data_IF_708651840595
#
_entry.id   IF_708651840595
#
_cell.length_a   1.000
_cell.length_b   1.000
_cell.length_c   1.000
_cell.angle_alpha   90.00
_cell.angle_beta   90.00
_cell.angle_gamma   90.00
#
_symmetry.space_group_name_H-M   'P 1'
#
loop_
_entity.id
_entity.type
_entity.pdbx_description
1 polymer ?
#
# COMPACT_ATOMS: atom_id res chain seq x y z
N UNK A 1 16.99 8.56 -6.83
CA UNK A 1 15.94 8.07 -6.62
C UNK A 1 14.54 8.04 -6.82
N UNK A 2 13.76 7.54 -7.28
CA UNK A 2 12.27 7.21 -8.27
C UNK A 2 11.91 7.38 -7.20
N UNK A 3 10.44 7.79 -6.98
CA UNK A 3 9.41 7.98 -6.16
C UNK A 3 7.79 7.64 -7.03
N UNK A 4 7.47 6.84 -6.85
CA UNK A 4 6.13 6.43 -7.31
C UNK A 4 4.65 6.23 -6.39
N UNK A 5 3.93 7.20 -7.27
CA UNK A 5 2.57 7.15 -6.30
C UNK A 5 2.11 6.48 -7.14
N UNK A 6 0.66 5.23 -6.05
CA UNK A 6 0.12 4.41 -6.20
C UNK A 6 -1.58 4.68 -5.37
N UNK A 7 -2.38 5.30 -6.08
CA UNK A 7 -3.42 5.81 -5.68
C UNK A 7 -4.31 4.26 -5.72
N UNK A 8 -5.57 4.38 -4.77
CA UNK A 8 -6.52 3.46 -4.35
C UNK A 8 -7.92 4.37 -4.29
N UNK A 9 -8.82 3.29 -5.16
CA UNK A 9 -10.39 3.13 -5.25
C UNK A 9 -11.26 4.40 -4.96
N UNK A 10 -12.52 4.18 -5.56
CA UNK A 10 -13.66 5.08 -5.61
C UNK A 10 -13.84 5.90 -6.59
N UNK A 11 -13.04 6.94 -7.15
CA UNK A 11 -13.34 7.98 -7.43
C UNK A 11 -12.94 7.62 -9.35
N UNK A 12 -13.91 6.95 -9.49
CA UNK A 12 -13.96 7.13 -11.40
C UNK A 12 -13.42 8.47 -11.76
N UNK A 13 -11.97 8.47 -12.16
CA UNK A 13 -11.62 10.28 -13.10
C UNK A 13 -11.71 10.83 -11.65
N UNK A 14 -10.88 9.84 -10.61
CA UNK A 14 -10.09 10.98 -9.67
C UNK A 14 -8.63 11.31 -9.66
N UNK A 15 -8.35 12.01 -11.13
CA UNK A 15 -7.01 12.43 -10.84
C UNK A 15 -6.54 13.50 -10.00
N UNK A 16 -7.17 13.07 -8.28
CA UNK A 16 -6.71 13.77 -7.01
C UNK A 16 -5.54 13.68 -6.65
N UNK A 17 -4.24 12.71 -6.84
CA UNK A 17 -2.60 13.44 -7.16
C UNK A 17 -2.16 14.62 -7.85
N UNK A 18 -2.66 14.10 -9.38
CA UNK A 18 -2.80 14.78 -10.67
C UNK A 18 -2.96 16.34 -9.89
N UNK A 19 -3.91 16.57 -9.63
CA UNK A 19 -4.64 17.90 -9.41
C UNK A 19 -4.14 18.44 -7.94
N UNK A 20 -3.81 18.13 -7.21
CA UNK A 20 -2.99 17.83 -6.15
C UNK A 20 -1.71 18.54 -5.81
N UNK A 21 -1.01 19.78 -6.95
CA UNK A 21 -0.29 19.87 -7.56
C UNK A 21 0.23 21.34 -6.71
N UNK A 22 -1.01 22.07 -6.73
CA UNK A 22 -1.40 23.29 -6.09
C UNK A 22 -2.23 23.18 -4.74
N UNK A 23 -1.91 24.99 -4.14
CA UNK A 23 -1.98 24.71 -3.13
C UNK A 23 -2.56 23.90 -1.86
N UNK A 24 -2.81 23.58 -1.22
CA UNK A 24 -3.22 22.53 0.02
C UNK A 24 -3.54 21.06 -0.89
N UNK A 25 -3.02 20.89 -1.88
CA UNK A 25 -2.72 19.45 -2.30
C UNK A 25 -1.66 18.62 -1.61
N UNK A 26 -1.90 17.05 -1.80
CA UNK A 26 -1.03 16.32 -1.04
C UNK A 26 0.08 16.16 -1.60
N UNK A 27 0.18 16.83 -3.76
CA UNK A 27 1.90 16.62 -4.07
C UNK A 27 2.80 17.87 -3.78
N UNK A 28 1.66 18.69 -4.03
CA UNK A 28 2.24 20.06 -3.42
C UNK A 28 3.15 20.23 -1.94
N UNK A 29 2.37 19.37 -1.40
CA UNK A 29 2.85 19.15 0.13
C UNK A 29 4.43 18.41 0.18
N UNK A 30 4.13 17.45 -0.95
CA UNK A 30 5.18 16.29 -0.65
C UNK A 30 6.17 16.60 -1.23
N UNK A 31 6.36 17.41 -2.20
CA UNK A 31 7.30 17.80 -3.36
C UNK A 31 7.87 19.43 -2.34
N UNK A 32 7.00 19.47 -1.82
CA UNK A 32 7.60 20.50 0.21
C UNK A 32 8.39 20.20 0.74
N UNK A 33 8.22 18.96 1.28
CA UNK A 33 8.91 18.38 2.14
C UNK A 33 9.93 17.50 1.80
N UNK A 34 9.99 17.04 0.59
CA UNK A 34 10.77 16.55 0.06
C UNK A 34 12.27 17.55 -0.33
N UNK A 35 11.43 18.92 -0.71
CA UNK A 35 12.54 19.75 -0.84
C UNK A 35 13.12 20.39 0.53
N UNK A 36 12.46 20.33 1.52
CA UNK A 36 12.81 20.93 2.86
C UNK A 36 13.74 20.14 3.51
N UNK A 37 13.75 18.23 3.24
CA UNK A 37 14.88 17.80 3.32
C UNK A 37 15.94 17.61 3.04
N UNK A 38 16.01 17.48 1.39
CA UNK A 38 17.03 17.34 1.06
C UNK A 38 17.26 18.80 -0.77
N UNK A 39 16.65 19.52 -0.38
CA UNK A 39 17.03 20.49 -1.74
C UNK A 39 16.37 20.52 -2.49
N UNK A 40 15.47 18.50 -3.11
CA UNK A 40 15.03 18.78 -4.72
C UNK A 40 13.92 17.72 -4.00
N UNK A 41 13.27 17.02 -5.06
CA UNK A 41 11.92 16.44 -5.20
C UNK A 41 12.42 15.49 -6.54
N UNK A 42 12.02 13.78 -5.94
CA UNK A 42 12.01 12.54 -6.98
C UNK A 42 10.74 12.15 -7.27
N UNK A 43 9.85 13.18 -7.10
CA UNK A 43 8.13 12.50 -6.78
C UNK A 43 7.74 12.79 -8.96
N UNK A 44 7.53 10.98 -9.39
CA UNK A 44 7.74 10.53 -10.93
C UNK A 44 8.82 11.16 -11.62
N UNK A 45 9.66 11.29 -10.93
CA UNK A 45 11.11 11.39 -11.81
C UNK A 45 11.99 9.76 -11.50
N UNK A 46 12.70 9.70 -12.72
CA UNK A 46 13.58 8.53 -12.94
C UNK A 46 14.57 9.21 -13.49
N UNK A 47 15.82 8.87 -13.01
CA UNK A 47 17.47 9.26 -13.35
C UNK A 47 17.33 10.89 -13.62
N UNK A 48 16.46 11.69 -13.07
CA UNK A 48 16.27 12.99 -13.18
C UNK A 48 15.29 13.52 -14.29
N UNK A 49 14.77 12.63 -14.49
CA UNK A 49 13.91 13.19 -16.05
C UNK A 49 12.38 12.50 -15.31
N UNK A 50 11.48 13.52 -15.65
CA UNK A 50 10.23 13.30 -15.68
C UNK A 50 9.54 12.15 -16.31
N UNK A 51 8.81 10.87 -16.00
CA UNK A 51 8.32 9.28 -16.08
C UNK A 51 7.58 9.66 -17.21
N UNK A 52 6.95 10.97 -17.93
CA UNK A 52 6.59 10.89 -19.02
C UNK A 52 7.49 11.26 -20.25
N UNK A 53 9.10 11.21 -19.68
CA UNK A 53 9.98 11.31 -21.32
C UNK A 53 10.27 10.12 -21.26
N UNK A 54 9.78 9.36 -20.77
CA UNK A 54 10.41 7.56 -21.20
C UNK A 54 8.80 6.73 -22.10
N UNK A 55 9.54 6.72 -23.26
CA UNK A 55 8.30 6.27 -24.07
C UNK A 55 7.82 4.74 -23.53
N UNK A 56 8.11 3.71 -22.74
CA UNK A 56 8.47 2.53 -21.93
C UNK A 56 7.60 2.57 -20.77
N UNK A 57 7.55 3.63 -20.34
CA UNK A 57 6.80 3.96 -19.47
C UNK A 57 5.49 4.36 -19.71
N UNK A 58 5.11 4.83 -20.67
CA UNK A 58 3.74 5.64 -21.19
C UNK A 58 3.17 6.79 -20.62
N UNK A 59 3.85 7.19 -19.64
CA UNK A 59 3.55 8.21 -18.32
C UNK A 59 3.75 7.72 -17.04
N UNK A 60 2.70 8.31 -16.12
CA UNK A 60 2.83 7.74 -14.44
C UNK A 60 1.58 6.90 -14.53
N UNK A 61 2.44 5.87 -13.66
CA UNK A 61 1.14 4.35 -13.36
C UNK A 61 -0.10 4.81 -12.51
N UNK A 62 -0.86 4.93 -13.27
CA UNK A 62 -2.43 5.44 -12.71
C UNK A 62 -3.45 3.68 -12.21
N UNK A 63 -3.82 3.85 -10.97
CA UNK A 63 -5.35 2.70 -11.25
C UNK A 63 -6.02 3.04 -10.49
N UNK A 64 -7.21 2.74 -11.25
CA UNK A 64 -8.82 3.58 -11.03
C UNK A 64 -9.45 2.32 -11.01
N UNK A 65 -9.60 1.46 -9.71
CA UNK A 65 -9.94 0.21 -9.81
C UNK A 65 -11.57 0.51 -8.78
N UNK A 66 -12.26 -0.69 -8.70
CA UNK A 66 -13.61 -0.88 -8.09
C UNK A 66 -13.12 -1.31 -7.01
N UNK A 67 -13.99 -1.75 -6.00
CA UNK A 67 -13.28 -2.22 -4.96
C UNK A 67 -13.15 -4.12 -4.56
N UNK A 68 -13.52 -4.55 -6.07
CA UNK A 68 -13.22 -5.79 -5.99
C UNK A 68 -11.89 -6.00 -6.66
N UNK A 69 -11.36 -6.71 -5.65
CA UNK A 69 -9.95 -7.00 -5.89
C UNK A 69 -9.26 -8.23 -7.13
N UNK A 70 -10.45 -8.45 -8.25
CA UNK A 70 -10.01 -8.86 -9.26
C UNK A 70 -9.39 -7.94 -9.95
N UNK A 71 -9.69 -6.81 -9.96
CA UNK A 71 -9.19 -5.25 -10.40
C UNK A 71 -7.82 -5.12 -9.86
N UNK A 72 -7.88 -5.40 -8.49
CA UNK A 72 -6.46 -5.34 -7.64
C UNK A 72 -5.69 -6.26 -8.54
N UNK A 73 -6.63 -7.56 -8.73
CA UNK A 73 -5.00 -8.02 -9.22
C UNK A 73 -4.59 -8.13 -11.07
N UNK A 74 -5.71 -7.35 -11.46
CA UNK A 74 -5.32 -6.88 -12.50
C UNK A 74 -4.25 -5.41 -12.24
N UNK A 75 -4.57 -4.62 -11.77
CA UNK A 75 -3.69 -3.64 -11.27
C UNK A 75 -2.56 -4.35 -10.97
N UNK A 76 -2.48 -5.16 -10.05
CA UNK A 76 -1.00 -5.74 -9.48
C UNK A 76 -0.20 -6.15 -10.64
N UNK A 77 -0.76 -6.79 -11.89
CA UNK A 77 -0.08 -7.33 -12.54
C UNK A 77 0.85 -6.40 -13.35
N UNK A 78 0.08 -5.21 -14.25
CA UNK A 78 0.25 -3.95 -14.80
C UNK A 78 1.56 -2.83 -13.83
N UNK A 79 1.21 -2.90 -12.29
CA UNK A 79 2.40 -2.24 -11.88
C UNK A 79 3.20 -3.18 -11.61
N UNK A 80 3.63 -4.67 -11.35
CA UNK A 80 4.54 -5.42 -11.49
C UNK A 80 5.55 -4.85 -13.19
N UNK A 81 4.68 -5.36 -13.98
CA UNK A 81 5.12 -4.68 -15.37
C UNK A 81 5.81 -3.30 -15.21
N UNK A 82 4.92 -2.22 -14.61
CA UNK A 82 5.78 -0.87 -14.61
C UNK A 82 7.02 -0.63 -13.87
N UNK A 83 7.16 -1.80 -12.83
CA UNK A 83 8.28 -1.69 -11.86
C UNK A 83 9.34 -2.25 -12.74
N UNK A 84 9.12 -3.38 -13.73
CA UNK A 84 10.22 -4.07 -14.17
C UNK A 84 10.67 -3.29 -15.17
N UNK A 85 10.28 -2.31 -15.68
CA UNK A 85 10.50 -1.44 -16.31
C UNK A 85 11.41 -0.25 -15.97
N UNK A 86 10.99 0.25 -14.60
CA UNK A 86 11.52 0.82 -13.92
C UNK A 86 12.48 0.80 -13.71
N UNK A 87 12.69 -0.34 -13.08
CA UNK A 87 14.16 -1.03 -12.64
C UNK A 87 14.58 -1.28 -13.83
N UNK A 88 14.58 -1.61 -15.25
CA UNK A 88 15.52 -1.52 -16.27
C UNK A 88 15.81 0.09 -16.70
N UNK A 89 15.35 1.04 -16.78
CA UNK A 89 15.82 2.51 -16.54
C UNK A 89 16.89 3.07 -15.48
N UNK A 90 16.77 2.97 -14.35
CA UNK A 90 17.83 3.15 -13.53
C UNK A 90 18.26 2.32 -12.38
N UNK A 91 19.34 2.51 -11.97
CA UNK A 91 19.86 1.53 -10.54
C UNK A 91 19.39 2.62 -9.25
N UNK A 92 18.89 3.63 -9.37
CA UNK A 92 18.23 4.47 -8.42
C UNK A 92 17.53 3.26 -7.44
N UNK A 93 17.22 3.84 -6.31
CA UNK A 93 16.22 3.20 -4.94
C UNK A 93 15.04 3.59 -5.38
N UNK A 94 14.17 2.47 -5.78
CA UNK A 94 12.75 2.90 -5.81
C UNK A 94 12.23 3.07 -4.12
N UNK A 95 10.99 4.14 -4.58
CA UNK A 95 10.35 4.34 -3.56
C UNK A 95 8.60 4.41 -3.64
N UNK A 96 8.02 4.00 -3.02
CA UNK A 96 6.35 4.33 -3.59
C UNK A 96 5.61 4.50 -2.39
N UNK A 97 4.68 5.51 -2.98
CA UNK A 97 3.51 6.28 -1.86
C UNK A 97 2.35 5.33 -2.33
N UNK A 98 1.62 4.41 -1.56
CA UNK A 98 0.46 4.01 -1.76
C UNK A 98 -0.63 5.01 -0.96
N UNK A 99 -2.49 4.47 -1.08
CA UNK A 99 -3.32 5.06 -0.69
C UNK A 99 -4.41 4.00 -0.65
N UNK A 100 -4.65 3.97 0.05
CA UNK A 100 -6.00 2.98 0.59
C UNK A 100 -5.72 1.49 -0.36
N UNK A 101 -6.56 1.18 -1.01
CA UNK A 101 -6.34 0.38 -1.57
C UNK A 101 -5.51 0.14 -2.42
N UNK A 102 -5.07 1.19 -3.41
CA UNK A 102 -3.64 1.15 -3.90
C UNK A 102 -2.26 0.51 -2.85
N UNK A 103 -2.60 0.06 -1.72
CA UNK A 103 -1.18 -0.02 -0.77
C UNK A 103 -1.71 -1.39 -1.40
N UNK A 104 -2.65 -2.24 -0.61
CA UNK A 104 -3.11 -3.70 -1.42
C UNK A 104 -2.45 -4.02 -2.80
N UNK A 105 -2.62 -3.37 -3.87
CA UNK A 105 -2.13 -3.30 -5.32
C UNK A 105 -0.44 -3.55 -5.66
N UNK A 106 -0.08 -2.40 -4.34
CA UNK A 106 1.74 -2.99 -4.51
C UNK A 106 1.75 -4.07 -3.43
N UNK A 107 1.17 -4.44 -2.56
CA UNK A 107 1.29 -5.59 -1.75
C UNK A 107 1.34 -6.68 -2.69
N UNK A 108 0.50 -7.17 -3.53
CA UNK A 108 0.19 -8.12 -4.56
C UNK A 108 1.18 -8.00 -5.75
N UNK A 109 1.58 -7.13 -5.84
CA UNK A 109 2.25 -7.02 -7.20
C UNK A 109 3.81 -7.07 -6.85
N UNK A 110 4.27 -6.98 -5.34
CA UNK A 110 5.47 -7.26 -5.25
C UNK A 110 5.45 -9.09 -4.77
N UNK A 111 4.14 -9.73 -4.83
CA UNK A 111 4.32 -10.80 -4.37
C UNK A 111 4.27 -11.78 -5.96
N UNK A 112 4.12 -11.48 -6.92
CA UNK A 112 3.79 -11.55 -8.17
C UNK A 112 5.53 -12.41 -8.67
N UNK A 113 5.22 -13.89 -9.18
CA UNK A 113 6.30 -14.26 -10.24
C UNK A 113 6.66 -13.78 -11.24
N UNK A 114 6.16 -12.63 -11.68
CA UNK A 114 6.49 -12.35 -13.02
C UNK A 114 7.25 -10.74 -12.61
N UNK A 115 7.11 -10.56 -11.11
CA UNK A 115 7.89 -8.93 -10.61
C UNK A 115 9.65 -9.38 -11.08
N UNK A 116 10.88 -9.17 -11.71
CA UNK A 116 12.32 -9.22 -12.14
C UNK A 116 12.77 -9.05 -10.23
N UNK A 117 13.27 -10.44 -10.02
CA UNK A 117 14.27 -10.75 -8.85
C UNK A 117 15.09 -9.20 -8.39
N UNK A 118 15.36 -8.23 -9.32
CA UNK A 118 16.28 -7.10 -8.97
C UNK A 118 15.30 -5.88 -8.60
N UNK A 119 13.96 -5.72 -8.40
CA UNK A 119 13.26 -4.91 -8.03
C UNK A 119 12.96 -4.94 -6.50
N UNK A 120 13.24 -3.92 -5.57
CA UNK A 120 13.34 -3.33 -4.23
C UNK A 120 12.61 -1.83 -3.78
N UNK A 121 12.03 -2.57 -3.31
CA UNK A 121 11.03 -1.11 -2.84
C UNK A 121 12.13 -0.65 -1.30
N UNK A 122 12.80 0.59 -1.74
CA UNK A 122 13.64 0.99 -0.29
C UNK A 122 12.66 1.42 0.41
N UNK A 123 11.74 2.35 0.19
CA UNK A 123 10.71 3.04 1.40
C UNK A 123 9.36 2.97 0.63
N UNK A 124 8.44 2.42 1.41
CA UNK A 124 7.33 2.38 1.01
C UNK A 124 6.01 3.19 2.05
N UNK A 125 5.13 4.25 1.40
CA UNK A 125 4.74 4.92 2.53
C UNK A 125 3.16 4.50 2.12
N UNK A 126 2.00 3.72 2.99
CA UNK A 126 1.42 3.16 2.89
C UNK A 126 0.41 4.34 3.33
N UNK A 127 -0.97 4.80 3.03
CA UNK A 127 -1.32 5.94 3.81
C UNK A 127 -3.04 5.06 3.63
N UNK A 128 -3.90 5.11 4.75
CA UNK A 128 -5.10 4.74 4.95
C UNK A 128 -5.28 3.07 4.42
N UNK A 129 -4.60 2.70 4.51
CA UNK A 129 -4.07 1.09 3.91
C UNK A 129 -4.87 0.12 4.75
N UNK A 130 -5.85 -0.20 4.18
CA UNK A 130 -6.88 -1.43 4.62
C UNK A 130 -5.98 -2.47 4.84
N UNK A 131 -5.88 -3.23 5.81
CA UNK A 131 -5.11 -4.75 6.15
C UNK A 131 -6.15 -6.17 6.33
N UNK A 132 -6.17 -6.65 5.13
CA UNK A 132 -7.53 -7.84 4.80
C UNK A 132 -6.60 -9.23 5.67
N UNK A 133 -7.63 -9.69 6.16
CA UNK A 133 -7.06 -10.84 6.82
C UNK A 133 -8.73 -11.60 7.47
N UNK A 134 -8.16 -13.32 7.86
CA UNK A 134 -9.01 -13.79 7.93
C UNK A 134 -8.45 -14.18 9.61
N UNK A 135 -9.55 -14.24 10.18
CA UNK A 135 -9.33 -14.92 11.26
C UNK A 135 -9.50 -16.33 11.97
N UNK A 136 -8.53 -17.09 12.77
CA UNK A 136 -8.62 -18.38 13.45
C UNK A 136 -8.18 -19.44 12.17
N UNK A 137 -7.07 -18.94 11.38
CA UNK A 137 -6.93 -19.94 10.62
C UNK A 137 -5.68 -20.90 10.82
N UNK A 138 -5.84 -21.90 10.40
CA UNK A 138 -5.48 -22.88 10.57
C UNK A 138 -4.80 -23.52 9.63
N UNK A 139 -3.19 -23.01 9.54
CA UNK A 139 -2.85 -23.36 8.47
C UNK A 139 -1.36 -24.96 9.34
N UNK A 140 -2.11 -26.43 8.08
CA UNK A 140 -0.84 -27.06 8.40
C UNK A 140 0.60 -27.03 8.32
N UNK A 141 1.75 -26.77 8.96
CA UNK A 141 2.66 -26.91 7.94
C UNK A 141 3.17 -28.45 8.29
N UNK A 142 3.07 -29.02 6.61
CA UNK A 142 3.61 -30.81 6.17
C UNK A 142 5.49 -29.95 5.82
N UNK A 143 6.11 -30.12 6.59
CA UNK A 143 7.68 -30.41 6.17
C UNK A 143 7.92 -30.96 5.34
N UNK A 144 8.38 -30.61 4.27
CA UNK A 144 8.58 -31.34 2.85
C UNK A 144 9.32 -32.33 2.48
N UNK A 145 9.11 -33.10 3.81
CA UNK A 145 10.07 -34.56 3.59
C UNK A 145 8.66 -35.92 4.01
N UNK A 146 7.54 -35.05 4.77
CA UNK A 146 6.53 -35.85 5.07
C UNK A 146 5.38 -36.46 4.43
N UNK A 147 5.40 -35.80 3.45
CA UNK A 147 3.89 -35.59 3.06
C UNK A 147 3.37 -37.53 2.57
N UNK A 148 4.00 -38.26 2.92
CA UNK A 148 3.65 -39.37 2.84
C UNK A 148 3.15 -40.22 3.98
N UNK A 149 3.59 -39.93 5.25
CA UNK A 149 2.86 -40.60 6.51
C UNK A 149 1.38 -39.78 6.84
N UNK A 150 0.70 -40.48 6.83
CA UNK A 150 -0.97 -40.40 7.51
C UNK A 150 -0.63 -39.89 8.83
N UNK A 151 -0.17 -40.98 9.61
CA UNK A 151 0.13 -40.30 11.07
C UNK A 151 0.67 -39.48 11.46
N UNK A 152 1.69 -38.87 10.81
CA UNK A 152 2.36 -37.35 11.09
C UNK A 152 1.56 -36.19 10.22
N UNK A 153 0.53 -36.38 9.63
CA UNK A 153 -0.12 -35.76 9.23
C UNK A 153 -1.54 -35.01 10.46
N UNK A 154 -1.41 -35.97 11.24
CA UNK A 154 -2.74 -36.16 12.85
C UNK A 154 -2.06 -35.61 13.98
N UNK A 155 -0.54 -35.31 13.25
CA UNK A 155 0.30 -34.68 14.32
C UNK A 155 0.65 -33.06 13.89
N UNK A 156 0.57 -32.75 12.90
CA UNK A 156 0.87 -31.27 12.67
C UNK A 156 0.02 -30.21 13.71
N UNK A 157 1.04 -29.39 13.60
CA UNK A 157 1.22 -28.44 15.01
C UNK A 157 0.13 -27.33 13.90
N UNK A 158 -1.47 -27.20 14.96
CA UNK A 158 -2.69 -26.41 14.62
C UNK A 158 -1.56 -24.89 15.61
N UNK A 159 -1.32 -24.15 14.22
CA UNK A 159 -0.95 -23.03 14.72
C UNK A 159 -2.03 -22.45 14.21
N UNK A 160 -2.40 -21.76 15.38
CA UNK A 160 -3.87 -20.66 14.89
C UNK A 160 -3.33 -18.99 14.80
N UNK A 161 -3.60 -18.50 14.03
CA UNK A 161 -3.06 -16.94 13.90
C UNK A 161 -4.13 -16.49 12.63
N UNK A 162 -3.91 -15.46 11.55
CA UNK A 162 -4.33 -14.82 11.22
C UNK A 162 -3.51 -15.14 9.40
N UNK A 163 -4.86 -15.31 8.58
CA UNK A 163 -4.09 -15.43 7.28
C UNK A 163 -4.04 -13.58 6.50
N UNK A 164 -3.45 -13.38 6.27
CA UNK A 164 -3.15 -11.99 5.39
C UNK A 164 -3.50 -12.07 4.02
N UNK A 165 -4.35 -11.89 3.78
CA UNK A 165 -4.67 -11.61 2.39
C UNK A 165 -3.61 -11.18 1.14
N UNK A 166 -2.85 -9.97 1.36
CA UNK A 166 -2.26 -9.28 1.21
C UNK A 166 -1.20 -9.40 1.48
N UNK A 167 -0.41 -10.42 2.10
CA UNK A 167 1.01 -10.52 2.45
C UNK A 167 1.88 -10.09 1.82
N UNK A 168 2.63 -9.13 2.53
CA UNK A 168 4.13 -8.64 2.46
C UNK A 168 5.42 -9.53 1.75
N UNK A 169 5.95 -9.30 0.59
CA UNK A 169 7.50 -10.04 0.96
C UNK A 169 8.38 -9.40 1.41
N UNK A 170 8.86 -9.93 2.71
CA UNK A 170 9.67 -9.03 3.30
C UNK A 170 11.02 -8.87 2.70
N UNK A 171 11.18 -9.49 2.05
CA UNK A 171 12.84 -9.36 1.07
C UNK A 171 13.06 -7.91 -0.07
N UNK A 172 11.77 -7.86 -0.07
CA UNK A 172 11.68 -6.37 -1.35
C UNK A 172 11.52 -4.94 -1.22
N UNK A 173 11.05 -4.93 -0.05
CA UNK A 173 10.75 -4.00 1.37
C UNK A 173 12.08 -3.37 2.11
N UNK A 174 12.74 -2.18 2.24
CA UNK A 174 13.26 -1.62 3.43
C UNK A 174 13.05 -1.20 4.30
N UNK A 175 11.81 -0.22 4.55
CA UNK A 175 11.02 0.21 5.37
C UNK A 175 9.56 0.85 5.00
N UNK A 176 8.86 0.73 5.87
CA UNK A 176 7.37 1.33 5.48
C UNK A 176 7.10 1.77 6.60
N UNK A 177 6.72 3.31 6.28
CA UNK A 177 5.46 3.86 6.59
C UNK A 177 4.29 3.83 6.57
N UNK A 178 3.20 3.55 8.15
CA UNK A 178 1.91 3.26 7.85
C UNK A 178 1.49 4.33 8.45
N UNK A 179 0.50 5.42 7.76
CA UNK A 179 -0.13 6.70 8.24
C UNK A 179 -1.71 6.04 8.47
N UNK A 180 -2.14 6.14 9.88
CA UNK A 180 -3.74 6.06 9.54
C UNK A 180 -4.19 7.13 10.30
N UNK A 181 -5.88 7.36 10.63
CA UNK A 181 -6.17 7.59 11.85
C UNK A 181 -7.80 6.59 12.20
N UNK A 182 -7.73 6.69 13.38
CA UNK A 182 -8.68 5.72 14.11
C UNK A 182 -10.23 6.26 13.62
N UNK A 183 -10.49 8.05 13.34
CA UNK A 183 -11.62 8.82 13.19
C UNK A 183 -12.22 8.12 11.83
N UNK A 184 -10.83 7.61 10.82
CA UNK A 184 -11.14 7.11 9.49
C UNK A 184 -12.05 6.01 9.33
N UNK A 185 -13.38 6.01 9.38
CA UNK A 185 -14.33 5.20 8.88
C UNK A 185 -14.00 4.75 7.19
N UNK A 186 -13.43 5.35 6.61
CA UNK A 186 -13.72 4.84 4.86
C UNK A 186 -12.33 3.68 4.83
N UNK A 187 -11.08 3.81 5.59
CA UNK A 187 -10.29 2.63 5.36
C UNK A 187 -10.84 1.25 5.80
N UNK A 188 -11.94 0.78 6.98
CA UNK A 188 -12.13 -0.06 7.69
C UNK A 188 -13.77 -0.65 6.58
N UNK A 189 -14.91 0.50 7.27
CA UNK A 189 -15.80 0.17 6.96
C UNK A 189 -16.17 -0.14 5.34
N UNK A 190 -15.67 0.59 4.53
CA UNK A 190 -15.95 0.66 3.55
C UNK A 190 -15.31 -0.78 3.14
N UNK A 191 -14.03 -1.15 3.16
CA UNK A 191 -13.04 -2.31 3.10
C UNK A 191 -13.94 -3.34 3.32
N UNK A 192 -14.79 -3.42 4.66
CA UNK A 192 -16.07 -4.47 4.89
C UNK A 192 -17.07 -4.32 4.36
N UNK A 193 -17.65 -3.29 3.73
CA UNK A 193 -18.98 -3.40 3.46
C UNK A 193 -18.56 -3.90 1.82
N UNK A 194 -17.38 -3.57 1.11
CA UNK A 194 -17.53 -4.23 -0.36
C UNK A 194 -16.43 -5.48 -0.31
N UNK A 195 -16.00 -5.86 0.86
CA UNK A 195 -15.80 -7.54 0.63
C UNK A 195 -16.15 -8.64 0.31
N UNK A 196 -18.07 -8.11 0.31
CA UNK A 196 -18.83 -9.09 0.18
C UNK A 196 -18.99 -9.31 -1.49
N UNK A 197 -18.13 -10.03 -2.27
CA UNK A 197 -18.22 -10.02 -3.89
C UNK A 197 -17.15 -10.45 -4.30
N UNK A 198 -16.40 -11.35 -4.62
CA UNK A 198 -15.54 -11.69 -5.94
C UNK A 198 -14.12 -11.86 -5.93
N UNK A 199 -13.54 -12.23 -4.76
CA UNK A 199 -12.09 -11.31 -5.00
C UNK A 199 -10.83 -13.15 -4.85
N UNK A 200 -9.88 -12.91 -4.75
CA UNK A 200 -8.91 -13.78 -5.10
C UNK A 200 -8.41 -14.96 -3.99
N UNK A 201 -8.76 -15.81 -3.80
CA UNK A 201 -8.79 -16.75 -3.01
C UNK A 201 -6.91 -17.29 -2.24
N UNK A 202 -6.08 -16.64 -3.19
CA UNK A 202 -4.83 -17.41 -3.12
C UNK A 202 -3.56 -16.46 -4.05
N UNK A 203 -2.45 -15.96 -3.76
CA UNK A 203 -1.56 -15.34 -4.34
C UNK A 203 -1.51 -16.11 -5.60
N UNK A 204 -2.25 -16.80 -6.31
CA UNK A 204 -1.82 -17.17 -7.94
C UNK A 204 -3.29 -17.07 -8.14
N UNK A 205 -3.12 -15.79 -9.36
CA UNK A 205 -4.54 -15.86 -10.09
C UNK A 205 -5.02 -16.46 -11.01
N UNK A 206 -4.30 -17.77 -11.40
CA UNK A 206 -5.31 -18.91 -11.86
C UNK A 206 -6.68 -19.90 -11.02
N UNK A 207 -5.27 -20.01 -9.48
CA UNK A 207 -6.05 -20.73 -8.57
C UNK A 207 -7.38 -20.38 -8.41
N UNK A 208 -7.16 -18.78 -8.54
CA UNK A 208 -8.22 -18.27 -7.83
C UNK A 208 -9.68 -17.89 -8.65
N UNK A 209 -9.03 -17.66 -10.39
CA UNK A 209 -10.31 -17.73 -10.90
C UNK A 209 -10.91 -19.56 -11.14
N UNK A 210 -10.06 -20.05 -10.90
CA UNK A 210 -10.92 -21.42 -11.14
C UNK A 210 -11.58 -22.29 -9.95
N UNK A 211 -11.38 -21.64 -8.72
CA UNK A 211 -11.96 -22.05 -7.36
C UNK A 211 -13.50 -21.10 -7.57
N UNK A 212 -13.57 -19.57 -7.50
CA UNK A 212 -14.24 -18.61 -8.19
C UNK A 212 -15.65 -19.53 -9.09
N UNK A 213 -15.02 -20.38 -10.13
CA UNK A 213 -16.22 -21.37 -11.17
C UNK A 213 -16.84 -21.96 -10.38
N UNK A 214 -15.87 -22.93 -9.51
CA UNK A 214 -15.85 -24.03 -8.86
C UNK A 214 -16.74 -24.13 -7.55
N UNK A 215 -16.56 -23.26 -6.68
CA UNK A 215 -16.96 -23.24 -4.73
C UNK A 215 -17.98 -22.26 -4.60
N UNK A 216 -17.76 -20.97 -4.93
CA UNK A 216 -18.54 -20.04 -4.37
C UNK A 216 -17.63 -19.61 -3.10
N UNK A 217 -17.71 -18.15 -3.10
CA UNK A 217 -16.78 -17.43 -2.04
C UNK A 217 -17.75 -17.27 -1.00
N UNK A 218 -17.64 -18.12 0.44
CA UNK A 218 -17.58 -17.70 1.85
C UNK A 218 -16.74 -16.78 2.50
N UNK A 219 -16.99 -15.85 2.96
CA UNK A 219 -16.24 -15.34 4.51
C UNK A 219 -15.72 -14.17 3.68
N UNK A 220 -16.35 -13.02 4.55
CA UNK A 220 -16.04 -11.56 4.70
C UNK A 220 -14.63 -11.53 5.32
N UNK A 221 -13.65 -10.85 4.34
CA UNK A 221 -12.05 -10.67 5.31
C UNK A 221 -12.53 -9.50 6.28
N UNK A 222 -11.94 -9.73 7.30
CA UNK A 222 -11.66 -8.67 8.57
C UNK A 222 -10.70 -7.16 7.73
N UNK A 223 -10.70 -6.87 8.46
CA UNK A 223 -9.57 -5.35 7.67
C UNK A 223 -9.51 -4.59 8.73
N UNK A 224 -7.91 -4.21 8.92
CA UNK A 224 -7.25 -3.79 10.34
C UNK A 224 -6.55 -2.41 9.79
N UNK A 225 -5.82 -1.50 10.48
CA UNK A 225 -5.72 -0.07 10.04
C UNK A 225 -4.05 -0.27 10.05
N UNK A 226 -3.53 -1.40 10.91
CA UNK A 226 -1.90 -1.71 10.51
C UNK A 226 -1.70 -3.25 10.19
N UNK A 227 -0.55 -3.30 9.71
CA UNK A 227 -0.29 -4.73 9.55
C UNK A 227 -0.38 -5.62 10.86
N UNK A 228 -0.96 -6.94 10.74
CA UNK A 228 -1.13 -7.45 12.48
C UNK A 228 0.25 -8.96 11.71
N UNK A 229 0.95 -8.40 10.50
CA UNK A 229 1.65 -10.35 10.12
C UNK A 229 2.89 -9.71 11.02
N UNK A 230 3.24 -10.80 11.99
CA UNK A 230 4.46 -10.32 12.84
C UNK A 230 5.82 -10.56 11.67
N UNK A 231 5.79 -11.23 10.90
CA UNK A 231 6.94 -11.36 10.31
C UNK A 231 7.32 -10.18 9.53
N UNK A 232 6.23 -9.28 9.32
CA UNK A 232 6.46 -8.21 8.10
C UNK A 232 6.84 -6.68 9.62
N UNK A 233 6.32 -6.79 10.59
CA UNK A 233 6.14 -6.23 11.34
C UNK A 233 7.58 -5.18 11.63
N UNK A 234 8.92 -5.90 11.72
CA UNK A 234 10.36 -5.09 11.76
C UNK A 234 10.24 -3.58 10.59
N UNK A 235 9.56 -4.17 9.32
CA UNK A 235 9.86 -3.00 8.49
C UNK A 235 8.72 -1.41 8.37
N UNK A 236 7.80 -1.83 9.19
CA UNK A 236 6.60 -1.17 9.61
C UNK A 236 7.07 -0.11 10.63
N UNK A 237 7.00 1.22 10.17
CA UNK A 237 6.55 2.30 11.53
C UNK A 237 4.86 2.80 11.25
N UNK A 238 4.17 2.58 12.31
CA UNK A 238 3.13 2.58 11.98
C UNK A 238 2.84 3.90 13.03
N UNK A 239 2.02 5.17 12.01
CA UNK A 239 1.85 6.20 12.71
C UNK A 239 0.66 6.77 12.67
N UNK A 240 -0.69 6.80 13.95
CA UNK A 240 -1.50 7.60 14.20
C UNK A 240 -1.70 8.99 14.15
N UNK A 241 -2.56 9.48 13.06
CA UNK A 241 -2.67 10.74 12.66
C UNK A 241 -3.64 11.28 13.79
N UNK A 242 -3.43 12.16 14.19
CA UNK A 242 -5.45 12.55 15.51
C UNK A 242 -5.37 14.15 14.27
N UNK A 243 -6.91 14.38 14.42
CA UNK A 243 -7.59 15.22 13.25
C UNK A 243 -8.31 15.83 14.43
N UNK A 244 -8.86 17.08 13.77
CA UNK A 244 -9.81 17.96 15.24
C UNK A 244 -10.88 16.89 15.40
N UNK A 245 -11.71 17.37 16.37
CA UNK A 245 -12.48 16.62 17.09
C UNK A 245 -13.59 16.38 16.24
N UNK A 246 -14.07 17.83 15.44
CA UNK A 246 -15.04 17.85 14.27
C UNK A 246 -15.11 17.13 13.02
N UNK A 247 -13.79 16.64 12.95
CA UNK A 247 -13.68 15.89 11.69
C UNK A 247 -13.78 13.98 11.78
N UNK A 248 -14.83 13.56 11.25
CA UNK A 248 -14.75 11.97 11.05
C UNK A 248 -15.32 11.79 10.01
N UNK A 249 -14.89 10.26 9.66
CA UNK A 249 -15.51 9.37 8.64
C UNK A 249 -14.67 10.37 7.19
N UNK A 250 -15.85 10.18 6.20
CA UNK A 250 -15.15 10.76 4.78
C UNK A 250 -14.09 12.10 5.06
N UNK A 251 -14.92 12.90 5.72
CA UNK A 251 -13.90 13.77 6.20
C UNK A 251 -12.59 13.74 6.30
N UNK A 252 -12.32 13.15 7.63
CA UNK A 252 -10.97 12.55 7.76
C UNK A 252 -9.98 12.00 7.11
N UNK A 253 -11.19 11.37 6.29
CA UNK A 253 -10.50 10.60 4.95
C UNK A 253 -9.90 11.42 4.21
N UNK A 254 -10.57 12.32 4.10
CA UNK A 254 -10.29 13.63 2.56
C UNK A 254 -8.80 14.55 3.81
N UNK A 255 -8.63 14.77 4.84
CA UNK A 255 -7.86 15.23 5.29
C UNK A 255 -6.26 14.30 5.17
N UNK A 256 -6.62 12.97 5.55
CA UNK A 256 -5.23 11.91 4.82
C UNK A 256 -4.64 12.50 3.34
N UNK A 257 -5.59 13.06 2.59
CA UNK A 257 -5.35 13.60 1.58
C UNK A 257 -4.29 15.33 1.08
N UNK A 258 -4.64 15.66 2.81
CA UNK A 258 -3.72 17.02 2.61
C UNK A 258 -2.77 17.33 2.57
N UNK A 259 -2.22 18.54 2.22
CA UNK A 259 -0.55 19.12 1.86
C UNK A 259 -0.13 18.72 3.34
N UNK A 260 -0.25 18.95 4.49
CA UNK A 260 0.15 18.80 5.57
C UNK A 260 0.74 16.99 5.49
N UNK A 261 -0.05 15.94 5.55
CA UNK A 261 0.22 14.24 5.02
C UNK A 261 1.63 14.62 4.07
N UNK A 262 0.88 15.20 3.00
CA UNK A 262 2.07 15.15 2.22
C UNK A 262 3.47 15.37 2.16
N UNK A 263 3.68 16.79 3.46
CA UNK A 263 4.77 17.55 3.26
C UNK A 263 5.30 16.27 4.40
N UNK A 264 5.04 15.97 5.04
CA UNK A 264 5.60 15.10 6.37
C UNK A 264 5.76 13.96 5.84
N UNK A 265 5.14 13.39 4.42
CA UNK A 265 5.57 12.47 3.70
C UNK A 265 6.64 12.12 3.02
N UNK A 266 7.03 13.70 2.41
CA UNK A 266 7.99 13.64 1.28
C UNK A 266 9.15 14.13 2.37
N UNK A 267 9.02 14.69 3.13
CA UNK A 267 10.40 14.96 4.62
C UNK A 267 11.04 13.58 5.06
N UNK A 268 9.59 13.22 5.67
CA UNK A 268 10.63 11.36 5.79
C UNK A 268 11.05 10.31 4.55
N UNK A 269 10.65 10.28 3.57
CA UNK A 269 11.25 9.93 2.65
C UNK A 269 12.83 10.43 1.78
N UNK A 270 12.50 12.07 2.03
CA UNK A 270 13.82 12.18 1.50
C UNK A 270 15.05 12.30 2.75
N UNK A 271 14.96 12.22 4.31
CA UNK A 271 15.32 12.75 5.57
C UNK A 271 16.22 11.56 5.76
N UNK A 272 15.61 10.54 5.10
CA UNK A 272 16.14 9.10 5.68
C UNK A 272 16.01 8.59 7.10
N UNK A 273 15.31 9.39 8.29
CA UNK A 273 15.18 9.80 9.28
C UNK A 273 14.15 8.69 9.38
N UNK A 274 14.02 8.27 11.06
CA UNK A 274 12.78 7.43 11.49
C UNK A 274 11.76 8.42 11.94
N UNK A 275 10.65 7.94 11.86
CA UNK A 275 9.26 8.43 12.10
C UNK A 275 9.25 9.47 13.26
N UNK A 276 9.67 8.81 14.41
CA UNK A 276 10.02 9.81 15.31
C UNK A 276 10.64 11.23 15.54
N UNK A 277 12.03 10.88 15.18
CA UNK A 277 12.94 12.21 14.63
C UNK A 277 12.14 13.46 13.47
N UNK A 278 11.27 12.58 12.75
CA UNK A 278 10.58 13.54 11.85
C UNK A 278 9.46 14.21 12.67
N UNK A 279 8.88 13.67 13.64
CA UNK A 279 7.53 14.24 14.56
C UNK A 279 8.66 14.98 15.47
N UNK A 280 9.52 15.01 15.51
CA UNK A 280 10.64 15.85 16.59
C UNK A 280 10.62 17.70 15.89
N UNK A 281 10.67 17.39 14.68
CA UNK A 281 10.54 18.46 13.35
C UNK A 281 9.77 18.95 13.02
N UNK A 282 8.90 18.24 12.65
CA UNK A 282 7.12 18.73 12.04
C UNK A 282 6.55 18.40 13.05
N UNK A 283 5.53 19.61 13.07
CA UNK A 283 4.30 19.64 14.23
C UNK A 283 3.55 19.05 13.38
N UNK A 284 2.87 17.76 14.06
CA UNK A 284 1.88 16.75 13.76
C UNK A 284 0.54 17.17 14.35
N UNK A 285 0.96 17.62 15.53
CA UNK A 285 0.01 17.65 16.57
C UNK A 285 -1.97 17.34 16.68
N UNK A 286 -2.13 18.36 15.40
CA UNK A 286 -3.61 17.71 15.17
C UNK A 286 -3.76 18.54 13.54
N UNK A 287 -4.24 17.73 13.06
CA UNK A 287 -4.51 17.85 11.25
C UNK A 287 -5.81 18.91 11.56
N UNK A 288 -5.79 20.02 11.33
CA UNK A 288 -6.79 20.80 10.47
C UNK A 288 -8.46 20.12 9.64
N UNK A 289 -9.40 20.42 9.74
CA UNK A 289 -10.34 19.16 9.29
C UNK A 289 -10.58 20.01 7.75
N UNK A 290 -9.56 21.02 7.52
CA UNK A 290 -9.65 21.83 5.69
C UNK A 290 -8.20 21.90 4.93
N UNK A 291 -7.66 20.56 5.64
CA UNK A 291 -6.69 20.18 4.53
C UNK A 291 -6.74 19.11 4.24
N UNK A 292 -8.13 19.25 3.47
CA UNK A 292 -8.53 18.03 2.93
C UNK A 292 -7.84 17.62 1.57
N UNK A 293 -6.24 18.74 0.88
CA UNK A 293 -6.30 18.33 -0.40
C UNK A 293 -6.88 19.03 -1.98
N UNK A 294 -8.21 19.51 -1.42
CA UNK A 294 -8.57 20.62 -2.37
C UNK A 294 -8.49 21.74 -2.35
#
# INVERSE_FOLDING_TARGET
>A
MTTILVHGTLATGASWYQDSWEGNGFLAGLCGGMKEASGWHDAWIVNGKPVGEYPDLGGVYEWNGLAEGIYRGIAAQQLAAYLNIVAGLTDEPIRIIAHSHGCNVVKLAISLPELSNNVFINQAVFLACPHFYEDKYVQEELSGLDKFDIRKVHKAYKKKGYRFRYKIDTQRFGRILNIYCNKDTVQVDLAQSLSGGQVPLTGSFWENVKKQLTEGIHELPMASRWDLDEEASHLYENLEVQVEPKCSGTKTHSVMHGSTIGAMTGFWLNSNLHIQEVLNRIDLSVLPCHDTGD
#
